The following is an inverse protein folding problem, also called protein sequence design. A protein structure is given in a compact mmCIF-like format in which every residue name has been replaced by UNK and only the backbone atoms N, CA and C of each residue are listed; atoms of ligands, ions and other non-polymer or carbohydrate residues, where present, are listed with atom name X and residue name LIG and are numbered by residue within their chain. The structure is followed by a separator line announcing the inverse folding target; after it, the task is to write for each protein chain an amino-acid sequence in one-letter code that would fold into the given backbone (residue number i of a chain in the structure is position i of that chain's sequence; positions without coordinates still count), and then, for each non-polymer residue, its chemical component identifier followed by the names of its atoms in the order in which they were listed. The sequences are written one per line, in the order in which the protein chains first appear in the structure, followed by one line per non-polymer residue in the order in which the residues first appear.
data_IF_319553074904
#
_entry.id   IF_319553074904
#
_cell.length_a   1.000
_cell.length_b   1.000
_cell.length_c   1.000
_cell.angle_alpha   90.00
_cell.angle_beta   90.00
_cell.angle_gamma   90.00
#
_symmetry.space_group_name_H-M   'P 1'
#
loop_
_entity.id
_entity.type
_entity.pdbx_description
1 polymer ?
#
# COMPACT_ATOMS: atom_id res chain seq x y z
N UNK A 1 1.42 17.06 -9.78
CA UNK A 1 1.41 15.96 -9.33
C UNK A 1 2.63 15.52 -8.00
N UNK A 2 3.15 14.65 -7.72
CA UNK A 2 4.64 14.47 -6.47
C UNK A 2 5.34 14.17 -7.34
N UNK A 3 5.08 13.49 -8.63
CA UNK A 3 6.15 13.14 -9.57
C UNK A 3 6.43 14.78 -10.26
N UNK A 4 5.99 15.58 -10.84
CA UNK A 4 6.12 17.08 -11.22
C UNK A 4 7.00 17.66 -10.15
N UNK A 5 6.54 18.29 -9.01
CA UNK A 5 7.56 18.24 -8.21
C UNK A 5 8.86 18.10 -7.94
N UNK A 6 9.30 16.53 -7.78
CA UNK A 6 10.02 15.83 -7.46
C UNK A 6 10.89 16.21 -9.31
N UNK A 7 10.83 16.28 -10.21
CA UNK A 7 11.01 16.02 -11.22
C UNK A 7 11.78 17.78 -11.41
N UNK A 8 10.96 19.03 -11.05
CA UNK A 8 11.23 20.50 -11.19
C UNK A 8 12.54 20.41 -10.28
N UNK A 9 12.82 19.95 -9.08
CA UNK A 9 13.56 19.57 -7.91
C UNK A 9 14.79 18.40 -8.74
N UNK A 10 14.58 18.50 -9.84
CA UNK A 10 16.02 18.17 -10.33
C UNK A 10 16.02 16.54 -10.49
N UNK A 11 14.95 15.32 -10.03
CA UNK A 11 15.05 14.27 -9.96
C UNK A 11 14.29 13.42 -11.19
N UNK A 12 15.23 12.56 -11.65
CA UNK A 12 14.24 11.64 -12.60
C UNK A 12 13.58 10.92 -11.83
N UNK A 13 12.02 10.47 -11.72
CA UNK A 13 11.41 10.10 -11.40
C UNK A 13 10.49 8.94 -12.34
N UNK A 14 10.32 7.61 -12.08
CA UNK A 14 9.97 6.12 -12.57
C UNK A 14 8.45 5.78 -11.93
N UNK A 15 7.22 5.60 -12.71
CA UNK A 15 6.42 5.39 -12.16
C UNK A 15 6.10 3.82 -12.53
N UNK A 16 5.87 2.97 -11.91
CA UNK A 16 5.18 1.86 -11.76
C UNK A 16 3.98 1.46 -12.12
N UNK A 17 3.83 0.90 -13.03
CA UNK A 17 1.98 1.04 -13.67
C UNK A 17 1.79 -0.38 -14.37
N UNK A 18 0.83 -0.72 -13.60
CA UNK A 18 -0.29 -2.12 -14.51
C UNK A 18 -0.88 -1.23 -15.53
N UNK A 19 -0.44 -2.94 -16.61
CA UNK A 19 -1.12 -2.45 -18.07
C UNK A 19 -2.51 -2.19 -17.80
N UNK A 20 -2.95 -1.18 -18.79
CA UNK A 20 -4.26 -1.17 -18.61
C UNK A 20 -4.55 0.33 -18.05
N UNK A 21 -3.50 0.75 -16.79
CA UNK A 21 -3.89 2.35 -16.14
C UNK A 21 -3.69 3.07 -16.99
N UNK A 22 -4.15 3.92 -17.20
CA UNK A 22 -4.27 4.98 -18.22
C UNK A 22 -4.23 6.73 -16.83
N UNK A 23 -2.91 7.12 -16.77
CA UNK A 23 -2.32 8.24 -16.76
C UNK A 23 -1.65 9.10 -17.82
N UNK A 24 -2.59 10.84 -17.68
CA UNK A 24 -2.17 11.54 -18.26
C UNK A 24 -0.19 11.36 -18.79
N UNK A 25 0.19 11.53 -19.84
CA UNK A 25 1.22 10.97 -20.24
C UNK A 25 1.98 12.85 -20.16
N UNK A 26 3.19 12.73 -19.84
CA UNK A 26 3.84 13.92 -18.98
C UNK A 26 5.73 13.69 -19.20
N UNK A 27 5.89 14.70 -19.60
CA UNK A 27 7.69 14.65 -19.59
C UNK A 27 8.15 14.51 -18.46
N UNK A 28 7.70 15.20 -17.02
CA UNK A 28 7.99 14.63 -15.99
C UNK A 28 8.30 13.72 -15.17
N UNK A 29 7.81 12.10 -15.55
CA UNK A 29 8.36 10.81 -15.41
C UNK A 29 8.32 9.91 -16.34
N UNK A 30 9.09 8.91 -16.59
CA UNK A 30 8.81 8.25 -17.22
C UNK A 30 7.52 7.20 -16.64
N UNK A 31 7.83 5.82 -17.43
CA UNK A 31 6.52 4.84 -17.27
C UNK A 31 7.27 3.51 -17.32
N UNK A 32 7.37 2.75 -16.70
CA UNK A 32 7.16 1.15 -16.86
C UNK A 32 5.75 1.01 -16.80
N UNK A 33 5.84 -0.22 -17.13
CA UNK A 33 4.30 -1.17 -17.76
C UNK A 33 4.63 -2.62 -17.12
N UNK A 34 3.81 -3.10 -16.71
CA UNK A 34 3.97 -4.32 -16.18
C UNK A 34 2.70 -5.41 -16.33
N UNK A 35 2.42 -6.31 -16.61
CA UNK A 35 1.32 -7.39 -16.72
C UNK A 35 0.57 -7.26 -15.20
N UNK A 36 -0.88 -6.79 -14.86
CA UNK A 36 -1.32 -6.69 -13.80
C UNK A 36 -2.87 -6.50 -13.55
N UNK A 37 -3.14 -7.22 -12.82
CA UNK A 37 -4.95 -7.30 -12.28
C UNK A 37 -5.45 -5.56 -12.43
N UNK A 38 -4.93 -5.04 -11.80
CA UNK A 38 -5.39 -3.00 -12.15
C UNK A 38 -5.45 -2.30 -13.19
N UNK A 39 -6.25 -2.42 -13.89
CA UNK A 39 -6.60 -1.52 -15.17
C UNK A 39 -7.27 -0.69 -14.83
N UNK A 40 -7.37 1.06 -15.29
CA UNK A 40 -8.38 1.80 -14.90
C UNK A 40 -9.68 1.58 -14.52
N UNK A 41 -10.73 0.54 -15.78
CA UNK A 41 -12.05 0.51 -15.33
C UNK A 41 -12.29 -0.70 -14.06
N UNK A 42 -11.47 -1.73 -13.95
CA UNK A 42 -11.99 -2.47 -13.47
C UNK A 42 -11.41 -2.27 -11.75
N UNK A 43 -9.78 -1.34 -11.58
CA UNK A 43 -9.69 -0.74 -10.23
C UNK A 43 -10.32 0.03 -9.74
N UNK A 44 -10.42 0.99 -10.73
CA UNK A 44 -11.78 2.25 -9.67
C UNK A 44 -13.15 1.91 -9.73
N UNK A 45 -13.73 0.60 -10.75
CA UNK A 45 -14.75 0.06 -10.14
C UNK A 45 -15.04 -0.80 -8.36
N UNK A 46 -13.84 -1.70 -9.01
CA UNK A 46 -13.55 -3.06 -7.75
C UNK A 46 -13.50 -1.41 -6.40
N UNK A 47 -12.57 -1.06 -6.05
CA UNK A 47 -12.17 0.20 -5.31
C UNK A 47 -13.36 0.45 -4.64
N UNK A 48 -14.12 1.57 -5.42
CA UNK A 48 -15.01 2.36 -5.28
C UNK A 48 -16.18 1.30 -4.35
N UNK A 49 -16.06 0.63 -5.00
CA UNK A 49 -17.69 -0.60 -4.32
C UNK A 49 -17.06 -0.67 -3.18
N UNK A 50 -16.03 -1.26 -3.08
CA UNK A 50 -15.70 -2.07 -1.55
C UNK A 50 -15.32 -0.73 -0.96
N UNK A 51 -15.03 0.63 -1.48
CA UNK A 51 -14.91 1.65 -0.56
C UNK A 51 -16.48 1.78 0.28
N UNK A 52 -17.23 2.35 -0.68
CA UNK A 52 -18.60 2.50 -0.86
C UNK A 52 -19.43 1.35 0.41
N UNK A 53 -18.91 0.27 0.39
CA UNK A 53 -19.77 -0.79 1.50
C UNK A 53 -18.31 -0.57 2.77
N UNK A 54 -17.12 -0.33 2.88
CA UNK A 54 -16.78 -0.05 4.28
C UNK A 54 -17.11 1.18 5.08
N UNK A 55 -17.59 2.11 3.82
CA UNK A 55 -17.96 3.39 4.55
C UNK A 55 -19.04 2.98 5.36
N UNK A 56 -20.28 2.56 4.66
CA UNK A 56 -21.39 2.31 5.04
C UNK A 56 -21.14 1.60 6.45
N UNK A 57 -20.33 0.79 6.67
CA UNK A 57 -20.15 -0.07 7.85
C UNK A 57 -20.15 -1.47 7.65
N UNK A 58 -20.52 -1.73 6.35
CA UNK A 58 -21.26 -3.07 5.87
C UNK A 58 -20.04 -4.19 5.58
N UNK A 59 -19.88 -5.20 6.18
CA UNK A 59 -18.93 -6.29 5.65
C UNK A 59 -17.39 -5.84 5.71
N UNK A 60 -16.96 -4.77 6.30
CA UNK A 60 -15.87 -3.91 6.32
C UNK A 60 -14.26 -4.86 6.28
N UNK A 61 -14.92 -6.00 7.23
CA UNK A 61 -13.78 -7.37 7.11
C UNK A 61 -13.22 -8.19 6.39
N UNK A 62 -14.39 -8.16 5.62
CA UNK A 62 -14.69 -8.76 4.35
C UNK A 62 -14.15 -8.15 3.03
N UNK A 63 -14.80 -7.11 3.31
CA UNK A 63 -14.17 -5.91 2.11
C UNK A 63 -13.05 -5.82 1.50
N UNK A 64 -12.61 -5.73 3.17
CA UNK A 64 -10.59 -5.62 3.53
C UNK A 64 -10.29 -6.59 2.99
N UNK A 65 -10.70 -7.74 3.72
CA UNK A 65 -10.24 -9.37 2.98
C UNK A 65 -9.56 -9.24 1.50
N UNK A 66 -10.59 -8.69 0.95
CA UNK A 66 -10.72 -9.10 -0.62
C UNK A 66 -9.73 -8.19 -1.26
N UNK A 67 -9.54 -7.23 -0.83
CA UNK A 67 -9.07 -5.65 -1.10
C UNK A 67 -7.14 -6.49 -1.18
N UNK A 68 -6.88 -6.59 -0.22
CA UNK A 68 -5.64 -7.29 1.00
C UNK A 68 -5.40 -8.24 -0.13
N UNK A 69 -6.46 -9.21 -0.49
CA UNK A 69 -6.36 -10.42 -1.31
C UNK A 69 -5.97 -10.03 -3.16
N UNK A 70 -6.38 -9.02 -3.42
CA UNK A 70 -6.43 -8.45 -4.43
C UNK A 70 -4.88 -7.76 -4.73
N UNK A 71 -3.88 -6.89 -3.64
CA UNK A 71 -3.16 -6.63 -3.55
C UNK A 71 -2.15 -7.95 -3.42
N UNK A 72 -2.26 -8.72 -2.62
CA UNK A 72 -0.96 -10.04 -2.76
C UNK A 72 -0.52 -10.42 -3.81
N UNK A 73 -1.90 -10.97 -4.61
CA UNK A 73 -1.66 -11.14 -6.16
C UNK A 73 -1.47 -10.64 -7.09
N UNK A 74 -1.39 -9.44 -7.09
CA UNK A 74 -0.89 -8.04 -7.55
C UNK A 74 0.87 -7.83 -7.62
N UNK A 75 0.70 -8.63 -5.90
CA UNK A 75 2.43 -8.18 -5.34
C UNK A 75 3.35 -9.60 -6.17
N UNK A 76 2.88 -10.83 -6.23
CA UNK A 76 3.32 -12.01 -6.65
C UNK A 76 3.37 -11.86 -7.77
N UNK A 77 2.34 -11.24 -8.83
CA UNK A 77 2.89 -11.10 -10.39
C UNK A 77 3.64 -10.24 -10.50
N UNK A 78 4.40 -9.54 -10.10
CA UNK A 78 5.27 -8.49 -9.50
C UNK A 78 6.52 -8.62 -9.77
N UNK A 79 6.40 -9.27 -8.51
CA UNK A 79 8.22 -9.70 -7.74
C UNK A 79 8.14 -11.39 -9.07
N UNK A 80 7.24 -12.06 -9.39
CA UNK A 80 7.49 -13.31 -10.46
C UNK A 80 7.88 -12.70 -11.81
N UNK A 81 7.92 -11.54 -12.10
CA UNK A 81 8.09 -10.89 -13.41
C UNK A 81 9.62 -10.50 -13.46
N UNK A 82 10.59 -11.47 -13.68
CA UNK A 82 12.00 -11.43 -13.34
C UNK A 82 12.69 -10.35 -14.51
N UNK A 83 11.86 -10.07 -15.42
CA UNK A 83 11.87 -9.00 -16.17
C UNK A 83 11.62 -7.87 -16.00
N UNK A 84 10.93 -7.40 -15.67
CA UNK A 84 10.33 -6.60 -14.61
C UNK A 84 11.45 -6.24 -13.82
N UNK A 85 11.74 -7.11 -12.78
CA UNK A 85 12.75 -6.75 -11.23
C UNK A 85 13.92 -6.31 -12.50
N UNK A 86 14.23 -6.79 -13.23
CA UNK A 86 15.75 -6.89 -13.54
C UNK A 86 15.83 -5.81 -14.56
N UNK A 87 14.76 -4.73 -15.10
CA UNK A 87 14.60 -3.87 -15.07
C UNK A 87 14.86 -2.30 -14.59
N UNK A 88 14.06 -3.07 -13.72
CA UNK A 88 13.80 -1.99 -12.27
C UNK A 88 15.49 -1.82 -11.52
N UNK A 89 16.06 -3.07 -11.93
CA UNK A 89 17.58 -2.78 -10.71
C UNK A 89 18.69 -2.17 -11.76
N UNK A 90 18.41 -2.61 -13.80
CA UNK A 90 18.87 -1.38 -14.37
C UNK A 90 19.02 0.14 -14.07
N UNK A 91 17.78 0.42 -13.52
CA UNK A 91 17.93 2.02 -13.35
C UNK A 91 18.56 2.19 -12.32
N UNK A 92 19.05 2.00 -11.55
CA UNK A 92 19.65 2.04 -9.76
C UNK A 92 18.87 3.07 -9.21
N UNK A 93 18.03 2.85 -8.94
CA UNK A 93 17.08 3.82 -8.01
C UNK A 93 17.54 4.26 -6.51
N UNK A 94 18.06 5.85 -6.03
CA UNK A 94 18.41 5.78 -5.14
C UNK A 94 17.27 6.21 -3.88
N UNK A 95 16.04 6.22 -3.89
CA UNK A 95 14.94 5.84 -3.25
C UNK A 95 13.55 5.54 -3.87
N UNK A 96 12.93 4.55 -3.49
CA UNK A 96 11.48 4.14 -3.15
C UNK A 96 10.80 5.16 -2.66
N UNK A 97 9.47 5.78 -3.36
CA UNK A 97 8.37 5.93 -2.90
C UNK A 97 6.87 4.88 -2.59
N UNK A 98 6.83 4.30 -1.30
CA UNK A 98 6.11 3.52 -1.01
C UNK A 98 5.04 4.04 -0.24
N UNK A 99 3.42 3.33 -0.84
CA UNK A 99 2.28 3.34 -0.50
C UNK A 99 1.85 2.37 0.95
N UNK A 100 1.79 2.97 2.22
CA UNK A 100 1.54 1.83 3.08
C UNK A 100 0.08 0.79 2.83
N UNK A 101 -0.74 1.24 1.86
CA UNK A 101 -1.75 0.55 1.08
C UNK A 101 -1.77 -0.37 0.30
N UNK A 102 -0.21 -0.14 -0.22
CA UNK A 102 0.26 -1.70 -1.06
C UNK A 102 1.63 -1.76 -0.43
N UNK A 103 1.77 -3.02 0.23
CA UNK A 103 2.58 -3.35 0.86
C UNK A 103 3.57 -4.02 -0.04
N UNK A 104 3.45 -4.42 -1.24
CA UNK A 104 4.04 -4.56 -2.21
C UNK A 104 5.45 -3.91 -2.97
N UNK A 105 4.92 -2.54 -2.33
CA UNK A 105 6.14 -1.40 -2.48
C UNK A 105 7.14 -1.70 -1.55
N UNK A 106 7.01 -2.35 -0.62
CA UNK A 106 8.45 -2.59 0.78
C UNK A 106 8.86 -3.50 0.32
N UNK A 107 8.78 -4.59 -0.43
CA UNK A 107 9.03 -6.28 -0.93
C UNK A 107 10.26 -5.46 -2.14
N UNK A 108 9.66 -4.75 -2.74
CA UNK A 108 10.39 -3.70 -4.21
C UNK A 108 11.91 -3.41 -3.63
N UNK A 109 11.27 -2.79 -2.82
CA UNK A 109 12.27 -1.93 -1.91
C UNK A 109 13.73 -2.39 -1.55
N UNK A 110 13.09 -3.76 -0.78
CA UNK A 110 13.90 -4.77 -0.50
C UNK A 110 15.11 -5.40 -1.42
N UNK A 111 13.46 -5.92 -2.56
CA UNK A 111 14.74 -6.75 -4.08
C UNK A 111 15.83 -5.54 -4.89
N UNK A 112 15.20 -4.47 -4.88
CA UNK A 112 16.22 -3.41 -5.28
C UNK A 112 17.46 -3.03 -4.27
N UNK A 113 17.54 -2.77 -3.06
CA UNK A 113 17.87 -2.78 -2.18
C UNK A 113 18.64 -1.10 -1.84
N UNK A 114 17.37 -0.52 -1.70
CA UNK A 114 17.10 0.66 -1.87
C UNK A 114 16.07 1.20 -0.46
N UNK A 115 16.95 2.48 -0.20
CA UNK A 115 15.61 3.36 0.61
C UNK A 115 14.56 3.92 0.33
N UNK A 116 13.47 3.56 1.44
CA UNK A 116 11.82 3.41 0.77
C UNK A 116 11.56 4.96 1.24
N UNK A 117 10.81 5.72 1.02
CA UNK A 117 9.89 6.48 1.93
C UNK A 117 8.70 6.02 1.93
N UNK A 118 8.00 6.32 2.82
CA UNK A 118 6.21 5.95 3.20
C UNK A 118 5.77 7.37 2.63
N UNK A 119 4.64 7.24 1.79
CA UNK A 119 3.76 8.29 1.88
C UNK A 119 2.12 7.81 1.40
N UNK A 120 1.21 8.25 2.08
CA UNK A 120 -0.05 7.80 1.93
C UNK A 120 -1.35 8.70 1.29
N UNK A 121 -1.92 8.93 0.37
CA UNK A 121 -2.94 9.38 -0.29
C UNK A 121 -4.00 9.05 0.57
N UNK A 122 -3.93 8.13 1.30
CA UNK A 122 -5.57 7.55 2.09
C UNK A 122 -5.21 7.85 3.86
N UNK A 123 -6.01 8.13 4.37
CA UNK A 123 -6.55 8.99 5.73
C UNK A 123 -6.59 7.76 7.10
N UNK A 124 -6.13 6.27 6.53
CA UNK A 124 -6.82 5.25 7.69
C UNK A 124 -5.38 4.88 8.20
N UNK A 125 -4.14 5.25 8.03
CA UNK A 125 -2.80 4.80 8.34
C UNK A 125 -1.93 5.39 8.91
N UNK A 126 -2.30 6.65 10.13
CA UNK A 126 -1.28 8.40 10.42
C UNK A 126 -0.52 7.31 10.72
N UNK A 127 0.00 6.59 11.61
CA UNK A 127 1.02 5.95 12.40
C UNK A 127 1.86 5.12 11.55
N UNK A 128 1.52 4.61 10.36
CA UNK A 128 2.70 4.41 9.23
C UNK A 128 3.40 5.06 8.43
N UNK A 129 2.90 6.11 8.64
CA UNK A 129 3.75 7.54 7.71
C UNK A 129 4.14 8.51 9.03
N UNK A 130 4.40 8.05 10.08
CA UNK A 130 4.84 8.94 11.24
C UNK A 130 4.04 9.92 12.02
N UNK A 131 2.95 10.11 11.65
CA UNK A 131 2.05 11.00 11.93
C UNK A 131 1.59 10.13 13.55
N UNK A 132 1.82 10.93 14.44
CA UNK A 132 0.70 10.44 15.98
C UNK A 132 -0.03 10.96 16.08
N UNK A 133 -0.48 9.41 16.34
CA UNK A 133 -1.89 8.21 16.55
C UNK A 133 -2.24 7.62 18.04
N UNK A 134 -2.71 9.05 18.41
CA UNK A 134 -3.23 8.27 20.42
C UNK A 134 -4.09 8.28 20.28
N UNK A 135 -4.10 7.23 20.33
CA UNK A 135 -5.78 6.27 20.89
C UNK A 135 -6.63 6.58 22.11
N UNK A 136 -6.23 7.46 22.70
CA UNK A 136 -7.09 8.23 23.53
C UNK A 136 -7.68 9.12 23.23
N UNK A 137 -7.31 9.90 21.94
CA UNK A 137 -8.42 11.18 20.85
C UNK A 137 -8.16 10.92 19.42
N UNK A 138 -7.48 10.10 18.86
CA UNK A 138 -7.46 9.98 17.60
C UNK A 138 -8.30 8.29 17.28
N UNK A 139 -9.67 8.51 16.65
CA UNK A 139 -10.33 7.37 16.20
C UNK A 139 -9.74 6.73 15.56
N UNK A 140 -9.69 5.17 15.69
CA UNK A 140 -8.87 4.18 14.81
C UNK A 140 -9.70 3.74 13.42
N UNK A 141 -9.68 3.72 12.76
CA UNK A 141 -10.28 3.45 11.58
C UNK A 141 -11.43 2.45 11.46
N UNK A 142 -12.53 2.34 11.23
CA UNK A 142 -13.97 1.59 11.29
C UNK A 142 -13.91 1.37 12.92
N UNK A 143 -13.35 2.30 13.47
CA UNK A 143 -13.81 2.46 15.15
C UNK A 143 -15.44 2.76 15.27
N UNK A 144 -15.73 3.21 14.00
CA UNK A 144 -16.90 4.34 13.98
C UNK A 144 -17.03 5.76 14.52
N UNK A 145 -15.65 6.41 15.36
CA UNK A 145 -16.12 7.01 16.80
C UNK A 145 -15.39 8.18 16.17
N UNK A 146 -15.64 9.60 16.67
CA UNK A 146 -15.11 10.65 16.39
C UNK A 146 -13.85 11.22 17.51
N UNK A 147 -13.38 12.13 16.93
CA UNK A 147 -12.61 12.64 18.22
C UNK A 147 -12.39 12.85 19.81
N UNK A 148 -14.22 13.01 19.56
CA UNK A 148 -14.71 13.65 21.13
C UNK A 148 -15.17 12.25 22.01
N UNK A 149 -14.19 11.48 22.10
CA UNK A 149 -14.35 10.18 23.04
C UNK A 149 -14.72 9.90 24.67
N UNK A 150 -15.86 9.67 25.50
CA UNK A 150 -15.71 9.27 26.86
C UNK A 150 -14.47 8.03 26.76
N UNK A 151 -14.73 7.78 28.36
CA UNK A 151 -13.28 6.94 28.81
C UNK A 151 -13.80 5.11 27.94
N UNK A 152 -15.11 5.05 28.16
CA UNK A 152 -15.62 3.30 27.35
C UNK A 152 -15.52 3.50 25.70
N UNK A 153 -15.63 4.75 25.35
CA UNK A 153 -15.33 4.93 23.71
C UNK A 153 -14.04 4.87 23.44
N UNK A 154 -13.08 5.25 24.24
CA UNK A 154 -11.57 5.42 24.17
C UNK A 154 -10.66 3.62 24.41
N UNK A 155 -11.37 2.97 25.38
CA UNK A 155 -12.03 1.66 25.48
C UNK A 155 -12.35 0.28 24.12
N UNK A 156 -13.15 1.23 23.72
CA UNK A 156 -13.28 0.90 22.70
C UNK A 156 -12.35 0.62 21.42
N UNK A 157 -12.18 2.20 21.33
CA UNK A 157 -11.07 2.23 20.49
C UNK A 157 -9.61 1.59 20.20
N UNK A 158 -8.99 1.21 21.67
CA UNK A 158 -8.08 0.57 22.11
C UNK A 158 -8.60 -1.01 21.30
N UNK A 159 -9.06 -1.24 21.71
CA UNK A 159 -9.45 -2.59 21.31
C UNK A 159 -9.77 -3.02 19.70
N UNK A 160 -10.11 -1.93 19.33
CA UNK A 160 -10.64 -1.83 17.52
C UNK A 160 -8.85 -1.82 17.03
N UNK A 161 -7.97 -0.88 17.63
CA UNK A 161 -6.71 -0.95 17.50
C UNK A 161 -5.59 -2.57 17.52
N UNK A 162 -5.95 -2.95 18.65
CA UNK A 162 -5.33 -4.08 18.50
C UNK A 162 -5.84 -5.62 17.57
N UNK A 163 -7.42 -4.96 17.48
CA UNK A 163 -7.53 -6.31 16.52
C UNK A 163 -7.39 -5.92 15.43
N UNK A 164 -7.43 -4.60 14.68
CA UNK A 164 -6.58 -4.04 13.36
C UNK A 164 -5.27 -4.63 13.31
N UNK A 165 -4.07 -4.41 14.28
CA UNK A 165 -2.92 -4.89 14.29
C UNK A 165 -2.17 -6.03 14.34
N UNK A 166 -3.12 -6.73 15.37
CA UNK A 166 -3.05 -8.66 15.14
C UNK A 166 -3.40 -9.39 13.84
N UNK A 167 -4.78 -7.92 13.43
CA UNK A 167 -5.11 -8.97 12.29
C UNK A 167 -4.01 -8.28 10.61
N UNK A 168 -3.54 -7.93 10.83
CA UNK A 168 -1.95 -7.32 10.08
C UNK A 168 -0.98 -8.61 10.55
N UNK A 169 -0.70 -8.82 11.54
CA UNK A 169 0.17 -9.37 11.99
C UNK A 169 0.27 -10.80 11.44
N UNK A 170 -1.25 -11.19 11.73
CA UNK A 170 -1.49 -12.35 11.77
C UNK A 170 -2.12 -12.86 10.02
N UNK A 171 -2.37 -12.11 9.16
CA UNK A 171 -3.25 -12.17 8.25
C UNK A 171 -2.36 -11.59 7.12
N UNK A 172 -1.85 -10.14 7.27
CA UNK A 172 -1.63 -9.47 5.82
C UNK A 172 -0.18 -9.79 6.37
N UNK A 173 0.74 -9.95 6.91
CA UNK A 173 2.34 -10.52 6.99
C UNK A 173 2.61 -11.53 6.41
N UNK A 174 1.96 -12.43 7.10
CA UNK A 174 2.16 -13.51 6.98
C UNK A 174 2.65 -13.70 5.23
N UNK A 175 1.75 -13.57 4.51
CA UNK A 175 1.15 -12.99 2.80
C UNK A 175 2.13 -13.33 2.24
N UNK A 176 2.67 -11.64 2.76
CA UNK A 176 4.03 -11.35 1.93
C UNK A 176 5.23 -12.05 2.37
N UNK A 177 5.34 -12.49 3.53
CA UNK A 177 6.59 -13.47 4.05
C UNK A 177 6.50 -14.39 3.26
N UNK A 178 4.98 -15.38 3.06
CA UNK A 178 5.08 -16.29 1.87
C UNK A 178 5.90 -16.08 0.37
N UNK A 179 5.41 -14.81 -0.27
CA UNK A 179 5.75 -14.34 -1.33
C UNK A 179 7.36 -13.97 -1.35
N UNK A 180 7.82 -13.24 0.17
CA UNK A 180 9.66 -13.80 0.31
C UNK A 180 10.17 -14.63 0.16
N UNK A 181 9.52 -15.73 0.63
CA UNK A 181 10.19 -17.08 0.96
C UNK A 181 9.98 -17.67 -0.40
N UNK A 182 8.59 -17.38 -1.45
CA UNK A 182 8.83 -17.88 -2.61
C UNK A 182 10.01 -17.67 -3.31
N UNK A 183 10.15 -16.70 -3.65
CA UNK A 183 11.50 -15.78 -4.24
C UNK A 183 13.16 -15.62 -3.58
N UNK A 184 12.74 -16.52 -2.67
CA UNK A 184 13.92 -16.47 -1.68
C UNK A 184 14.39 -15.04 -1.13
N UNK A 185 13.78 -14.10 -0.58
CA UNK A 185 14.05 -12.85 -0.58
C UNK A 185 14.01 -12.87 0.88
N UNK A 186 14.04 -13.37 2.27
CA UNK A 186 14.57 -13.53 3.06
C UNK A 186 15.73 -13.25 3.34
N UNK A 187 15.95 -12.05 4.38
CA UNK A 187 17.50 -11.46 4.86
C UNK A 187 17.77 -12.97 5.60
N UNK A 188 19.40 -13.71 5.46
CA UNK A 188 20.39 -14.49 6.15
C UNK A 188 19.84 -14.29 7.54
N UNK A 189 19.58 -14.95 8.33
CA UNK A 189 19.70 -14.95 9.61
C UNK A 189 20.74 -14.94 10.44
#
# INVERSE_FOLDING_TARGET
TLASALHESGHHTVSLLSEGRDITPSNHYSLQRYPGPFNSTTSDAFLQSKMRNIFSGRLTAIELFDILDHYTKNCDMMVGNRALIQGLKKEKFDLLLVDPNDMCGFVIAHLLGVKYAVFSTGLWYPAEVGAPAPLAYVPEFNSLLTDHMNLLQRIKNTGVYLISRLGVSFLVLPKYERIMQKYNLLPEK
#
